data_IF_209929457230
#
_entry.id   IF_209929457230
#
_cell.length_a   1.000
_cell.length_b   1.000
_cell.length_c   1.000
_cell.angle_alpha   90.00
_cell.angle_beta   90.00
_cell.angle_gamma   90.00
#
_symmetry.space_group_name_H-M   'P 1'
#
loop_
_entity.id
_entity.type
_entity.pdbx_description
1 polymer ?
#
# COMPACT_ATOMS: atom_id res chain seq x y z
N UNK A 1 -4.79 -1.24 -3.08
CA UNK A 1 -4.23 -1.08 -1.86
C UNK A 1 -5.45 -1.53 -0.66
N UNK A 2 -6.06 -0.12 -0.68
CA UNK A 2 -6.96 -0.90 0.93
C UNK A 2 -8.77 -0.88 0.69
N UNK A 3 -8.82 -0.64 -0.42
CA UNK A 3 -10.41 -0.98 -1.19
C UNK A 3 -11.30 0.25 -0.97
N UNK A 4 -10.88 1.44 -0.40
CA UNK A 4 -11.52 2.65 -0.37
C UNK A 4 -11.45 3.43 -1.40
N UNK A 5 -13.35 3.96 -1.39
CA UNK A 5 -13.62 4.70 -2.54
C UNK A 5 -13.02 5.92 -2.77
N UNK A 6 -13.11 6.44 -3.84
CA UNK A 6 -12.55 8.22 -3.54
C UNK A 6 -13.33 9.18 -1.59
N UNK A 7 -14.58 8.55 -2.41
CA UNK A 7 -15.33 9.27 -1.47
C UNK A 7 -14.65 8.86 0.39
N UNK A 8 -14.72 7.36 0.94
CA UNK A 8 -14.62 7.02 1.93
C UNK A 8 -12.73 7.64 2.51
N UNK A 9 -12.07 7.56 1.68
CA UNK A 9 -10.64 7.91 1.43
C UNK A 9 -10.65 9.28 2.10
N UNK A 10 -11.65 10.85 1.41
CA UNK A 10 -11.58 11.62 2.01
C UNK A 10 -12.32 11.33 3.38
N UNK A 11 -13.09 10.69 3.84
CA UNK A 11 -14.02 10.74 5.23
C UNK A 11 -12.64 10.44 5.69
N UNK A 12 -11.86 9.70 5.45
CA UNK A 12 -10.28 9.08 6.46
C UNK A 12 -10.18 10.60 6.56
N UNK A 13 -10.06 11.49 5.48
CA UNK A 13 -9.09 12.60 5.36
C UNK A 13 -9.45 13.58 6.49
N UNK A 14 -10.89 13.57 6.39
CA UNK A 14 -11.38 14.94 7.20
C UNK A 14 -11.59 14.21 8.60
N UNK A 15 -11.84 13.03 9.29
CA UNK A 15 -11.39 12.31 10.21
C UNK A 15 -10.23 12.46 10.58
N UNK A 16 -9.08 12.94 10.37
CA UNK A 16 -7.67 12.88 10.21
C UNK A 16 -7.49 11.60 11.20
N UNK A 17 -7.83 10.44 10.50
CA UNK A 17 -7.34 9.06 10.94
C UNK A 17 -6.35 8.61 11.18
N UNK A 18 -5.73 7.74 12.01
CA UNK A 18 -4.16 7.35 12.37
C UNK A 18 -4.17 6.58 11.59
N UNK A 19 -3.33 6.10 11.07
CA UNK A 19 -2.21 4.91 10.09
C UNK A 19 -3.08 3.85 10.55
N UNK A 20 -3.04 3.25 11.96
CA UNK A 20 -4.02 2.41 12.71
C UNK A 20 -5.09 2.15 12.03
N UNK A 21 -5.98 2.82 12.59
CA UNK A 21 -7.24 3.04 12.46
C UNK A 21 -7.38 3.11 10.84
N UNK A 22 -7.09 3.75 9.68
CA UNK A 22 -7.35 3.27 8.69
C UNK A 22 -7.15 1.94 7.79
N UNK A 23 -5.83 1.24 8.48
CA UNK A 23 -5.87 0.30 8.31
C UNK A 23 -6.70 -0.61 8.60
N UNK A 24 -6.60 -0.53 9.86
CA UNK A 24 -7.77 -1.39 10.43
C UNK A 24 -9.15 -1.33 9.86
N UNK A 25 -9.73 -0.24 9.63
CA UNK A 25 -11.01 0.08 8.81
C UNK A 25 -11.23 -0.08 7.51
N UNK A 26 -9.65 -0.56 6.88
CA UNK A 26 -10.27 -0.81 4.88
C UNK A 26 -10.59 -1.67 4.71
N UNK A 27 -11.32 -1.28 3.88
CA UNK A 27 -12.52 -2.58 3.55
C UNK A 27 -12.85 -3.30 2.75
N UNK A 28 -11.29 -3.58 1.74
CA UNK A 28 -10.55 -4.99 0.91
C UNK A 28 -9.40 -4.62 0.99
N UNK A 29 -8.25 -4.44 1.67
CA UNK A 29 -7.19 -5.07 1.99
C UNK A 29 -6.85 -5.75 0.47
N UNK A 30 -6.09 -5.25 -0.56
CA UNK A 30 -5.75 -6.02 -1.45
C UNK A 30 -4.58 -7.24 -1.41
N UNK A 31 -5.08 -8.46 -2.13
CA UNK A 31 -4.36 -9.41 -2.13
C UNK A 31 -3.19 -9.52 -2.48
N UNK A 32 -2.61 -9.05 -3.69
CA UNK A 32 -1.36 -9.12 -3.80
C UNK A 32 -0.33 -8.08 -3.42
N UNK A 33 -0.75 -7.21 -2.29
CA UNK A 33 -0.14 -6.10 -1.87
C UNK A 33 1.42 -7.11 -1.02
N UNK A 34 1.36 -7.92 -0.76
CA UNK A 34 2.15 -9.21 -0.22
C UNK A 34 3.49 -9.21 -1.37
N UNK A 35 2.98 -8.79 -2.65
CA UNK A 35 3.85 -8.73 -3.74
C UNK A 35 4.72 -7.39 -3.72
N UNK A 36 4.73 -6.79 -2.75
CA UNK A 36 5.40 -5.69 -2.98
C UNK A 36 7.22 -5.67 -2.17
N UNK A 37 7.81 -5.51 -3.22
CA UNK A 37 9.33 -5.66 -2.15
C UNK A 37 9.83 -5.10 -2.72
N UNK A 38 11.47 -5.04 -2.06
CA UNK A 38 12.58 -4.41 -2.46
C UNK A 38 12.32 -2.99 -1.42
N UNK A 39 13.54 -1.98 -1.35
CA UNK A 39 13.87 -1.45 -0.34
C UNK A 39 12.82 0.23 -0.67
N UNK A 40 12.36 0.46 0.00
CA UNK A 40 11.62 2.07 0.42
C UNK A 40 12.56 2.70 2.05
N UNK A 41 12.95 3.93 2.17
CA UNK A 41 13.09 4.89 2.92
C UNK A 41 14.02 4.05 3.52
N UNK A 42 15.38 3.75 3.11
CA UNK A 42 16.47 2.98 3.39
C UNK A 42 16.08 1.24 4.14
N UNK A 43 14.99 0.77 3.96
CA UNK A 43 14.24 -0.55 4.84
C UNK A 43 14.25 -1.50 3.41
N UNK A 44 14.60 -2.64 3.49
CA UNK A 44 13.51 -3.88 2.98
C UNK A 44 12.25 -4.04 3.53
N UNK A 45 11.14 -3.74 2.69
CA UNK A 45 9.54 -3.79 3.17
C UNK A 45 9.52 -4.86 3.74
N UNK A 46 9.94 -6.60 2.61
CA UNK A 46 9.96 -7.66 3.05
C UNK A 46 9.81 -8.09 4.63
N UNK A 47 11.27 -7.49 4.80
CA UNK A 47 11.75 -7.58 6.13
C UNK A 47 11.20 -6.99 7.47
N UNK A 48 10.21 -6.18 7.06
CA UNK A 48 9.49 -5.65 8.43
C UNK A 48 8.64 -6.52 8.91
N UNK A 49 8.71 -6.32 10.34
CA UNK A 49 7.85 -7.70 11.18
C UNK A 49 7.09 -7.27 11.58
N UNK A 50 7.21 -5.78 11.96
CA UNK A 50 5.43 -5.32 12.33
C UNK A 50 4.65 -5.00 11.37
N UNK A 51 3.36 -5.48 11.33
CA UNK A 51 2.55 -5.65 10.13
C UNK A 51 2.16 -3.83 10.12
N UNK A 52 1.31 -2.90 10.73
CA UNK A 52 1.05 -1.84 10.44
C UNK A 52 2.08 -1.36 9.60
N UNK A 53 3.72 -1.24 10.42
CA UNK A 53 4.58 -0.85 9.78
C UNK A 53 4.67 -1.58 8.05
N UNK A 54 4.47 -2.36 7.60
CA UNK A 54 4.85 -3.24 7.13
C UNK A 54 3.82 -2.51 5.58
N UNK A 55 2.58 -2.59 6.56
CA UNK A 55 1.25 -2.08 4.87
C UNK A 55 1.67 -0.51 5.23
N UNK A 56 2.18 0.44 5.62
CA UNK A 56 2.60 1.54 5.56
C UNK A 56 3.33 1.86 4.35
N UNK A 57 4.66 0.89 4.52
CA UNK A 57 5.75 0.95 3.78
C UNK A 57 5.28 0.41 2.23
N UNK A 58 4.15 -0.30 2.21
CA UNK A 58 3.84 -0.77 0.98
C UNK A 58 3.69 0.28 0.49
N UNK A 59 2.49 1.27 0.82
CA UNK A 59 1.81 2.53 0.40
C UNK A 59 2.93 3.40 0.18
N UNK A 60 3.81 3.81 1.00
CA UNK A 60 5.17 4.63 0.69
C UNK A 60 5.50 4.27 -0.86
N UNK A 61 6.17 2.80 -0.74
CA UNK A 61 6.52 2.09 -2.26
C UNK A 61 5.73 2.35 -3.69
N UNK A 62 4.84 1.87 -3.11
CA UNK A 62 3.55 2.16 -4.19
C UNK A 62 3.49 3.95 -5.19
N UNK A 63 3.63 5.05 -3.75
CA UNK A 63 3.77 6.38 -4.46
C UNK A 63 5.19 7.01 -5.02
N UNK A 64 5.96 6.08 -4.12
CA UNK A 64 7.54 6.39 -4.81
C UNK A 64 7.82 5.93 -6.02
N UNK A 65 6.69 4.98 -6.34
CA UNK A 65 7.32 4.25 -7.81
C UNK A 65 6.52 4.61 -8.42
N UNK A 66 5.28 5.35 -8.94
CA UNK A 66 4.47 6.20 -9.52
C UNK A 66 4.88 7.81 -9.81
N UNK A 67 5.44 8.30 -8.50
CA UNK A 67 6.07 9.43 -8.50
C UNK A 67 7.37 9.49 -9.60
N UNK A 68 7.94 8.02 -9.47
CA UNK A 68 8.93 7.48 -10.80
C UNK A 68 8.97 7.51 -12.07
N UNK A 69 7.49 7.61 -12.22
CA UNK A 69 7.33 7.67 -13.70
C UNK A 69 6.75 6.09 -13.95
N UNK A 70 6.55 4.75 -13.14
CA UNK A 70 6.60 3.57 -13.06
C UNK A 70 5.03 3.19 -13.39
N UNK A 71 4.07 2.58 -14.60
CA UNK A 71 3.17 2.90 -15.32
C UNK A 71 2.26 2.03 -13.94
N UNK A 72 1.29 2.45 -13.51
CA UNK A 72 0.20 1.55 -12.71
C UNK A 72 -0.30 0.07 -12.59
N UNK A 73 -0.16 -0.37 -14.26
CA UNK A 73 -0.37 -1.83 -14.17
C UNK A 73 1.43 -2.80 -13.60
N UNK A 74 2.41 -1.61 -13.66
CA UNK A 74 3.71 -2.47 -12.73
C UNK A 74 3.47 -2.31 -11.43
N UNK A 75 2.56 -0.86 -10.72
CA UNK A 75 2.32 -0.83 -9.77
C UNK A 75 1.54 -1.99 -8.95
N UNK A 76 0.31 -2.08 -9.67
CA UNK A 76 -0.72 -2.85 -9.02
C UNK A 76 -0.55 -4.62 -8.51
N UNK A 77 0.95 -4.89 -9.07
CA UNK A 77 1.28 -6.14 -8.96
C UNK A 77 0.62 -7.45 -9.60
N UNK A 78 1.18 -8.23 -10.32
CA UNK A 78 0.59 -9.83 -10.61
C UNK A 78 1.61 -10.75 -10.38
N UNK A 79 0.56 -11.87 -10.00
CA UNK A 79 1.11 -13.51 -9.83
C UNK A 79 2.19 -13.72 -10.63
N UNK A 80 3.25 -14.27 -10.62
CA UNK A 80 3.92 -14.73 -11.80
C UNK A 80 3.28 -16.08 -12.87
N UNK A 81 1.94 -16.12 -12.31
CA UNK A 81 1.30 -17.09 -13.02
C UNK A 81 0.12 -16.46 -14.13
N UNK A 82 0.61 -15.11 -13.80
CA UNK A 82 -0.72 -14.24 -14.77
C UNK A 82 -0.19 -13.19 -15.34
N UNK A 83 1.21 -13.42 -15.67
CA UNK A 83 2.41 -12.06 -16.20
C UNK A 83 2.51 -12.64 -17.85
#
# INVERSE_FOLDING_TARGET
>A
MTGYSESTLQDALDDQRSFKVFFETAPALHPHRRLITGSICGVRVEDITDPLMQEIRYLDKMVDELAKGKPITSIMRKPAAER
#
